data_IF_432904743109
#
_entry.id   IF_432904743109
#
_cell.length_a   1.000
_cell.length_b   1.000
_cell.length_c   1.000
_cell.angle_alpha   90.00
_cell.angle_beta   90.00
_cell.angle_gamma   90.00
#
_symmetry.space_group_name_H-M   'P 1'
#
loop_
_entity.id
_entity.type
_entity.pdbx_description
1 polymer ?
#
# COMPACT_ATOMS: atom_id res chain seq x y z
N UNK A 1 40.23 27.41 -7.08
CA UNK A 1 38.90 28.10 -6.92
C UNK A 1 37.79 27.33 -8.14
N UNK A 2 38.15 25.72 -8.37
CA UNK A 2 37.62 24.73 -9.41
C UNK A 2 36.96 23.88 -8.64
N UNK A 3 37.16 23.24 -7.30
CA UNK A 3 36.52 21.93 -6.69
C UNK A 3 35.47 22.00 -6.58
N UNK A 4 34.91 23.39 -6.32
CA UNK A 4 33.22 23.44 -5.17
C UNK A 4 32.06 23.18 -6.23
N UNK A 5 32.02 23.31 -7.92
CA UNK A 5 31.15 22.34 -8.62
C UNK A 5 31.06 21.15 -8.83
N UNK A 6 31.03 20.31 -8.01
CA UNK A 6 31.00 19.08 -7.79
C UNK A 6 30.23 18.31 -6.97
N UNK A 7 29.61 18.99 -6.01
CA UNK A 7 29.10 18.26 -5.03
C UNK A 7 27.44 19.10 -4.56
N UNK A 8 27.06 19.27 -5.83
CA UNK A 8 25.78 19.62 -5.41
C UNK A 8 24.76 17.96 -5.74
N UNK A 9 24.03 17.99 -5.07
CA UNK A 9 23.62 16.41 -5.21
C UNK A 9 22.53 16.52 -6.11
N UNK A 10 22.41 15.79 -7.25
CA UNK A 10 21.52 15.57 -8.27
C UNK A 10 20.34 15.67 -7.76
N UNK A 11 19.29 16.47 -8.68
CA UNK A 11 18.09 16.77 -8.09
C UNK A 11 17.28 15.68 -8.25
N UNK A 12 15.98 15.98 -7.63
CA UNK A 12 15.28 14.71 -7.62
C UNK A 12 14.72 14.18 -8.93
N UNK A 13 14.67 13.07 -9.69
CA UNK A 13 14.36 12.72 -10.75
C UNK A 13 13.00 13.33 -11.58
N UNK A 14 12.26 12.98 -10.45
CA UNK A 14 10.39 14.06 -11.32
C UNK A 14 10.17 15.04 -10.14
N UNK A 15 9.44 15.40 -10.49
CA UNK A 15 8.04 16.69 -9.96
C UNK A 15 6.46 16.55 -9.44
N UNK A 16 6.57 16.46 -8.49
CA UNK A 16 4.81 16.87 -8.52
C UNK A 16 4.52 18.39 -9.45
N UNK A 17 3.32 17.87 -10.30
CA UNK A 17 2.86 19.04 -10.98
C UNK A 17 1.25 18.63 -10.55
N UNK A 18 0.81 20.39 -10.06
CA UNK A 18 -0.56 20.41 -9.65
C UNK A 18 -1.30 20.28 -10.95
N UNK A 19 -2.28 19.88 -11.61
CA UNK A 19 -2.90 19.74 -12.94
C UNK A 19 -4.22 20.45 -12.89
N UNK A 20 -4.94 20.08 -11.42
CA UNK A 20 -6.43 19.80 -11.24
C UNK A 20 -6.83 20.21 -9.86
N UNK A 21 -7.67 21.20 -9.51
CA UNK A 21 -8.31 20.89 -8.53
C UNK A 21 -9.76 21.11 -8.19
N UNK A 22 -10.75 20.60 -7.33
CA UNK A 22 -12.14 20.29 -7.39
C UNK A 22 -12.38 19.77 -5.77
N UNK A 23 -13.93 19.43 -6.20
CA UNK A 23 -14.62 18.76 -4.91
C UNK A 23 -14.76 17.14 -5.57
N UNK A 24 -15.50 16.11 -5.07
CA UNK A 24 -15.93 14.65 -5.40
C UNK A 24 -16.42 14.71 -6.46
N UNK A 25 -17.52 15.53 -7.14
CA UNK A 25 -18.20 15.96 -8.21
C UNK A 25 -17.28 15.79 -9.49
N UNK A 26 -16.52 16.51 -9.32
CA UNK A 26 -15.50 16.52 -9.99
C UNK A 26 -14.42 15.23 -10.62
N UNK A 27 -14.10 14.66 -9.72
CA UNK A 27 -13.39 13.75 -9.79
C UNK A 27 -14.34 12.33 -9.34
N UNK A 28 -15.54 11.80 -10.17
CA UNK A 28 -16.05 11.09 -9.80
C UNK A 28 -15.89 9.51 -10.23
N UNK A 29 -14.52 9.51 -10.92
CA UNK A 29 -13.99 8.22 -11.10
C UNK A 29 -13.28 7.99 -9.86
N UNK A 30 -13.07 8.67 -8.89
CA UNK A 30 -12.58 8.21 -7.57
C UNK A 30 -13.51 7.36 -6.26
N UNK A 31 -15.18 7.45 -6.97
CA UNK A 31 -16.03 6.82 -6.18
C UNK A 31 -16.24 7.06 -5.08
N UNK A 32 -15.83 8.72 -4.60
CA UNK A 32 -15.63 9.39 -3.25
C UNK A 32 -17.54 9.92 -2.79
N UNK A 33 -18.12 9.51 -3.43
CA UNK A 33 -19.07 10.29 -3.35
C UNK A 33 -20.24 10.22 -1.82
N UNK A 34 -19.91 9.30 -1.10
CA UNK A 34 -19.74 9.18 0.69
C UNK A 34 -19.34 10.44 1.15
N UNK A 35 -18.15 11.61 1.10
CA UNK A 35 -17.88 12.22 1.42
C UNK A 35 -17.68 13.86 0.60
N UNK A 36 -18.68 14.02 0.72
CA UNK A 36 -19.17 15.18 -0.02
C UNK A 36 -18.13 16.63 0.17
N UNK A 37 -17.61 16.68 1.46
CA UNK A 37 -16.70 17.07 2.01
C UNK A 37 -15.31 17.49 1.64
N UNK A 38 -14.75 16.64 0.96
CA UNK A 38 -13.46 16.53 0.45
C UNK A 38 -13.23 16.92 -0.72
N UNK A 39 -12.48 17.85 -0.52
CA UNK A 39 -11.50 18.73 -1.61
C UNK A 39 -10.29 17.56 -1.98
N UNK A 40 -10.41 17.65 -3.45
CA UNK A 40 -9.56 16.45 -4.02
C UNK A 40 -8.48 17.73 -5.29
N UNK A 41 -7.67 17.52 -5.23
CA UNK A 41 -5.95 17.81 -5.87
C UNK A 41 -5.55 16.82 -7.06
N UNK A 42 -5.28 16.91 -7.93
CA UNK A 42 -4.74 15.69 -8.98
C UNK A 42 -2.96 16.67 -8.72
N UNK A 43 -2.38 15.76 -8.87
CA UNK A 43 -0.99 15.79 -9.51
C UNK A 43 -0.36 14.87 -10.49
N UNK A 44 -0.01 15.37 -11.09
CA UNK A 44 0.84 14.94 -12.46
C UNK A 44 2.66 14.13 -11.91
N UNK A 45 2.95 13.41 -11.80
CA UNK A 45 4.61 13.18 -11.26
C UNK A 45 5.17 13.31 -12.92
N UNK A 46 6.13 13.89 -13.29
CA UNK A 46 6.86 13.91 -14.42
C UNK A 46 7.99 14.02 -14.23
N UNK A 47 9.00 13.32 -14.78
CA UNK A 47 10.46 13.32 -15.38
C UNK A 47 10.84 14.43 -16.63
N UNK A 48 11.25 14.73 -16.55
CA UNK A 48 11.65 16.25 -17.33
C UNK A 48 12.64 15.48 -19.42
N UNK A 49 12.87 14.46 -18.89
CA UNK A 49 13.04 13.52 -20.29
C UNK A 49 12.10 12.48 -20.49
N UNK A 50 11.22 12.57 -20.13
CA UNK A 50 9.76 11.93 -20.46
C UNK A 50 8.53 13.00 -21.02
N UNK A 51 7.49 13.10 -22.26
CA UNK A 51 6.82 13.74 -22.36
C UNK A 51 5.31 13.57 -21.47
N UNK A 52 5.20 12.46 -21.05
CA UNK A 52 4.12 12.28 -20.61
C UNK A 52 4.46 11.96 -19.20
N UNK A 53 3.38 11.66 -18.07
CA UNK A 53 3.31 11.77 -16.59
C UNK A 53 4.04 10.51 -16.63
N UNK A 54 4.67 10.44 -15.72
CA UNK A 54 5.14 8.84 -14.83
C UNK A 54 4.26 7.95 -14.20
N UNK A 55 3.40 8.65 -13.61
CA UNK A 55 2.16 8.29 -12.45
C UNK A 55 1.54 9.69 -11.72
N UNK A 56 -0.13 9.70 -11.88
CA UNK A 56 -0.77 10.68 -11.16
C UNK A 56 -1.20 9.96 -9.94
N UNK A 57 -1.14 11.34 -8.72
CA UNK A 57 -1.48 11.23 -7.47
C UNK A 57 -2.48 12.17 -7.39
N UNK A 58 -3.75 11.12 -6.66
CA UNK A 58 -5.09 12.40 -5.85
C UNK A 58 -4.78 12.33 -4.44
N UNK A 59 -4.96 13.77 -4.70
CA UNK A 59 -5.00 13.78 -2.81
C UNK A 59 -6.22 14.71 -2.54
N UNK A 60 -6.40 14.34 -0.89
CA UNK A 60 -7.86 14.69 -0.25
C UNK A 60 -7.28 14.68 0.82
N UNK A 61 -8.80 15.97 1.42
CA UNK A 61 -7.95 16.90 2.79
C UNK A 61 -9.80 16.90 2.76
N UNK A 62 -10.16 16.85 4.32
CA UNK A 62 -11.11 17.68 5.15
C UNK A 62 -10.58 19.32 4.78
N UNK A 63 -11.79 20.27 5.02
CA UNK A 63 -11.88 21.87 5.26
C UNK A 63 -10.23 22.18 5.57
N UNK A 64 -9.90 21.51 7.22
CA UNK A 64 -9.05 22.04 7.54
C UNK A 64 -7.94 20.67 7.85
N UNK A 65 -8.41 19.87 7.68
CA UNK A 65 -7.03 18.39 7.62
C UNK A 65 -6.34 18.31 6.79
N UNK A 66 -5.07 17.61 7.30
CA UNK A 66 -4.48 17.33 6.39
C UNK A 66 -4.85 16.87 5.21
N UNK A 67 -3.82 17.28 4.06
CA UNK A 67 -3.91 16.17 3.00
C UNK A 67 -3.40 15.28 2.83
N UNK A 68 -3.71 13.65 2.11
CA UNK A 68 -3.14 12.61 2.40
C UNK A 68 -3.40 12.16 0.78
N UNK A 69 -2.37 11.22 0.86
CA UNK A 69 -2.79 10.81 -0.55
C UNK A 69 -4.13 9.59 -0.61
N UNK A 70 -4.73 9.32 -1.28
CA UNK A 70 -6.03 8.82 -1.44
C UNK A 70 -6.17 8.24 -2.48
N UNK A 71 -5.53 8.40 -3.91
CA UNK A 71 -5.27 7.57 -4.98
C UNK A 71 -3.90 7.39 -5.74
N UNK A 72 -3.65 6.62 -5.92
CA UNK A 72 -2.41 6.39 -7.04
C UNK A 72 -2.37 5.51 -8.34
N UNK A 73 -2.03 6.38 -9.71
CA UNK A 73 -2.05 5.80 -10.77
C UNK A 73 -1.01 5.34 -11.43
N UNK A 74 -0.47 4.41 -11.19
CA UNK A 74 1.62 4.09 -12.23
C UNK A 74 1.22 4.23 -13.85
N UNK A 75 1.96 5.09 -14.44
CA UNK A 75 1.75 5.00 -15.91
C UNK A 75 3.12 4.39 -16.93
N UNK A 76 3.72 3.86 -15.43
CA UNK A 76 4.95 2.94 -16.34
C UNK A 76 4.91 1.90 -15.89
N UNK A 77 5.36 0.67 -16.02
CA UNK A 77 5.41 -0.59 -15.54
C UNK A 77 6.32 -1.17 -14.46
N UNK A 78 7.18 -0.58 -14.14
CA UNK A 78 7.85 -0.42 -12.85
C UNK A 78 7.44 0.49 -12.17
N UNK A 79 6.83 0.47 -10.47
CA UNK A 79 6.25 1.55 -10.17
C UNK A 79 6.92 2.52 -9.14
N UNK A 80 6.32 3.35 -8.99
CA UNK A 80 7.61 4.54 -8.90
C UNK A 80 6.50 5.42 -7.36
N UNK A 81 7.00 5.60 -6.65
CA UNK A 81 6.38 5.92 -5.13
C UNK A 81 5.48 5.25 -4.47
N UNK A 82 3.94 4.96 -5.15
CA UNK A 82 3.17 3.84 -4.38
C UNK A 82 3.28 2.54 -5.43
N UNK A 83 2.51 1.55 -4.88
CA UNK A 83 2.23 0.64 -5.73
C UNK A 83 0.52 0.67 -6.65
N UNK A 84 0.21 1.64 -6.23
CA UNK A 84 -1.51 2.20 -6.61
C UNK A 84 -2.35 0.92 -6.20
N UNK A 85 -3.38 1.31 -6.20
CA UNK A 85 -4.66 0.35 -5.76
C UNK A 85 -6.05 0.82 -6.16
N UNK A 86 -6.89 0.53 -6.27
CA UNK A 86 -8.40 0.83 -6.55
C UNK A 86 -9.09 1.73 -5.14
N UNK A 87 -9.56 2.75 -5.17
CA UNK A 87 -9.82 3.69 -4.09
C UNK A 87 -11.38 3.07 -4.17
N UNK A 88 -11.69 3.20 -5.00
CA UNK A 88 -13.45 2.17 -5.29
C UNK A 88 -13.33 1.33 -4.50
N UNK A 89 -12.90 0.60 -4.03
CA UNK A 89 -12.81 -1.10 -2.78
C UNK A 89 -12.17 -0.41 -1.66
N UNK A 90 -11.57 0.62 -1.97
CA UNK A 90 -10.80 1.01 -0.72
C UNK A 90 -11.87 2.04 0.61
N UNK A 91 -12.90 2.90 -0.68
CA UNK A 91 -14.34 3.47 -0.19
C UNK A 91 -14.66 2.76 0.44
N UNK A 92 -15.32 1.65 -0.43
CA UNK A 92 -16.40 0.64 0.09
C UNK A 92 -16.02 -0.20 1.29
N UNK A 93 -14.65 -0.34 1.45
CA UNK A 93 -14.08 -0.94 2.84
C UNK A 93 -14.46 -0.10 4.32
N UNK A 94 -13.96 1.49 3.88
CA UNK A 94 -14.09 2.12 4.87
C UNK A 94 -15.45 2.57 5.19
N UNK A 95 -16.69 2.58 4.55
CA UNK A 95 -17.85 2.52 4.76
C UNK A 95 -18.37 1.21 5.52
N UNK A 96 -18.06 0.03 5.05
CA UNK A 96 -17.97 -1.13 6.07
C UNK A 96 -17.34 -1.29 7.03
N UNK A 97 -16.40 -0.93 7.39
CA UNK A 97 -15.92 -0.71 8.69
C UNK A 97 -16.29 0.63 9.63
N UNK A 98 -17.44 1.59 9.37
CA UNK A 98 -18.14 2.43 9.99
C UNK A 98 -19.30 1.20 10.32
N UNK A 99 -19.76 0.22 9.59
CA UNK A 99 -20.98 -0.32 9.69
C UNK A 99 -20.46 -1.70 11.11
N UNK A 100 -18.90 -2.23 11.11
CA UNK A 100 -19.03 -3.32 11.92
C UNK A 100 -18.16 -3.48 12.25
N UNK A 101 -17.00 -2.11 12.30
CA UNK A 101 -15.98 -2.11 13.84
C UNK A 101 -16.80 -1.12 14.83
N UNK A 102 -16.26 -1.53 16.08
CA UNK A 102 -16.58 -0.29 16.78
C UNK A 102 -15.73 0.87 16.58
N UNK A 103 -16.37 1.49 17.28
CA UNK A 103 -15.88 2.91 17.15
C UNK A 103 -14.85 3.38 17.83
N UNK A 104 -14.32 2.94 19.07
CA UNK A 104 -13.40 2.37 19.94
C UNK A 104 -12.39 1.83 19.69
N UNK A 105 -12.46 0.57 18.88
CA UNK A 105 -11.31 -0.13 18.19
C UNK A 105 -10.44 0.52 17.62
N UNK A 106 -9.06 -0.25 17.43
CA UNK A 106 -7.84 0.93 16.43
C UNK A 106 -7.83 -0.37 15.29
N UNK A 107 -7.57 0.81 14.60
CA UNK A 107 -7.35 -0.06 12.71
C UNK A 107 -5.47 0.00 12.93
N UNK A 108 -5.45 -1.16 12.58
CA UNK A 108 -3.92 -1.27 12.23
C UNK A 108 -3.66 -1.24 10.39
N UNK A 109 -3.35 -1.01 9.41
CA UNK A 109 -2.63 -1.11 7.98
C UNK A 109 -1.61 -0.63 8.08
N UNK A 110 -1.17 -0.88 6.78
CA UNK A 110 0.03 -0.12 6.23
C UNK A 110 -0.73 1.38 6.02
N UNK A 111 0.84 1.95 6.78
CA UNK A 111 0.75 3.60 7.16
C UNK A 111 0.04 4.53 6.30
N UNK A 112 -0.03 4.33 4.53
CA UNK A 112 -0.35 5.03 3.64
C UNK A 112 -2.14 4.76 3.65
N UNK A 113 -2.70 3.19 3.55
CA UNK A 113 -4.08 2.42 3.61
C UNK A 113 -4.44 3.52 5.61
N UNK A 114 -3.56 3.20 6.69
CA UNK A 114 -4.19 4.05 7.54
C UNK A 114 -4.62 5.07 7.75
N UNK A 115 -4.12 6.33 7.05
CA UNK A 115 -4.02 7.52 6.82
C UNK A 115 -5.25 7.56 5.86
N UNK A 116 -5.61 7.28 5.07
CA UNK A 116 -7.18 6.70 3.73
C UNK A 116 -8.30 6.37 5.23
N UNK A 117 -7.83 5.15 5.90
CA UNK A 117 -9.21 4.54 6.48
C UNK A 117 -9.03 5.62 7.62
N UNK A 118 -8.28 6.51 8.51
CA UNK A 118 -8.87 7.48 8.96
C UNK A 118 -9.63 8.54 8.53
N UNK A 119 -9.13 8.84 7.54
CA UNK A 119 -9.83 10.04 6.49
C UNK A 119 -11.37 9.97 6.34
N UNK A 120 -11.42 8.70 5.71
CA UNK A 120 -12.79 7.88 4.81
C UNK A 120 -13.77 7.08 5.90
N UNK A 121 -13.22 7.06 7.07
CA UNK A 121 -14.25 5.94 8.09
C UNK A 121 -13.94 6.69 9.42
N UNK A 122 -13.66 7.80 9.49
CA UNK A 122 -13.41 8.33 11.10
C UNK A 122 -12.95 7.32 12.09
N UNK A 123 -12.22 6.50 12.20
CA UNK A 123 -11.68 5.70 12.88
C UNK A 123 -10.46 5.70 13.04
N UNK A 124 -10.50 5.48 14.60
CA UNK A 124 -9.11 5.46 15.21
C UNK A 124 -8.17 4.59 14.47
N UNK A 125 -7.00 5.17 13.73
CA UNK A 125 -5.95 4.52 13.20
C UNK A 125 -4.56 4.55 13.81
N UNK A 126 -3.63 3.58 13.81
CA UNK A 126 -2.51 3.77 14.67
C UNK A 126 -1.63 4.70 13.87
N UNK A 127 -1.19 4.92 12.59
CA UNK A 127 -0.21 5.28 11.71
C UNK A 127 -1.15 6.37 11.02
N UNK A 128 -1.06 7.82 11.05
CA UNK A 128 -2.14 9.01 10.59
C UNK A 128 -0.41 9.75 9.92
N UNK A 129 0.79 9.75 9.80
CA UNK A 129 1.67 10.80 9.65
C UNK A 129 2.77 9.85 7.99
N UNK A 130 2.75 11.10 7.09
CA UNK A 130 3.30 10.47 6.19
C UNK A 130 4.86 9.77 6.29
N UNK A 131 4.78 8.02 6.61
CA UNK A 131 6.24 7.94 6.88
C UNK A 131 6.83 7.50 5.66
N UNK A 132 6.60 7.52 4.32
CA UNK A 132 7.34 7.19 3.21
C UNK A 132 8.36 6.27 3.21
N UNK A 133 7.36 5.10 3.70
CA UNK A 133 8.58 4.21 3.45
C UNK A 133 7.51 2.31 3.17
N UNK A 134 7.95 1.62 2.37
CA UNK A 134 9.87 1.73 2.07
C UNK A 134 9.41 2.93 0.58
N UNK A 135 10.90 3.39 0.72
CA UNK A 135 10.85 4.15 -1.03
C UNK A 135 10.63 3.12 -1.98
N UNK A 136 9.32 3.38 -2.70
CA UNK A 136 9.41 2.52 -4.57
C UNK A 136 10.02 3.17 -5.30
N UNK A 137 11.35 3.06 -5.26
CA UNK A 137 12.27 3.72 -6.96
C UNK A 137 12.62 2.30 -8.03
N UNK A 138 12.59 3.15 -9.05
CA UNK A 138 13.79 1.97 -10.31
C UNK A 138 14.77 2.10 -9.29
N UNK A 139 15.78 0.73 -10.15
CA UNK A 139 16.79 0.25 -9.66
C UNK A 139 18.19 1.21 -9.65
N UNK A 140 17.83 1.94 -10.89
CA UNK A 140 18.71 3.11 -11.98
C UNK A 140 18.46 4.72 -10.94
N UNK A 141 17.68 4.32 -10.24
CA UNK A 141 17.82 6.22 -9.54
C UNK A 141 18.25 5.44 -7.54
N UNK A 142 18.88 4.61 -7.48
CA UNK A 142 19.53 4.12 -5.86
C UNK A 142 20.42 5.19 -5.68
N UNK A 143 21.23 5.95 -6.13
CA UNK A 143 21.84 6.79 -6.04
C UNK A 143 21.05 8.00 -5.85
N UNK A 144 20.20 8.43 -5.98
CA UNK A 144 19.47 9.12 -5.52
C UNK A 144 18.34 9.46 -4.60
N UNK A 145 18.65 7.99 -4.20
CA UNK A 145 17.61 7.77 -2.79
C UNK A 145 17.56 8.83 -1.25
N UNK A 146 18.69 9.66 -0.85
CA UNK A 146 18.50 10.51 -0.23
C UNK A 146 17.62 11.72 -0.53
N UNK A 147 17.80 12.01 -1.82
CA UNK A 147 17.42 13.41 -2.55
C UNK A 147 16.24 13.06 -2.82
N UNK A 148 15.23 11.77 -3.54
CA UNK A 148 14.31 11.47 -3.48
C UNK A 148 13.09 11.46 -1.84
N UNK A 149 14.15 10.93 -1.20
CA UNK A 149 13.11 10.69 0.08
C UNK A 149 12.69 11.95 0.60
N UNK A 150 13.92 13.04 0.46
CA UNK A 150 13.74 14.68 1.11
C UNK A 150 12.94 15.23 0.32
N UNK A 151 12.73 15.10 -0.89
CA UNK A 151 11.66 15.80 -2.16
C UNK A 151 10.25 15.60 -1.48
N UNK A 152 10.00 13.99 -1.40
CA UNK A 152 8.92 13.39 -1.21
C UNK A 152 8.54 14.00 0.55
N UNK A 153 9.32 13.86 1.53
CA UNK A 153 9.02 14.23 2.75
C UNK A 153 8.52 15.71 3.04
N UNK A 154 9.42 16.94 2.27
CA UNK A 154 8.73 18.05 2.02
C UNK A 154 7.60 18.39 1.03
N UNK A 155 7.36 17.34 -0.06
CA UNK A 155 5.73 17.35 -0.94
C UNK A 155 4.91 17.16 0.27
N UNK A 156 5.14 16.33 0.70
CA UNK A 156 3.77 15.67 1.21
C UNK A 156 3.45 15.77 3.09
N UNK A 157 4.84 16.39 3.40
CA UNK A 157 4.82 17.47 4.67
C UNK A 157 4.00 15.81 5.82
N UNK A 158 3.53 16.68 6.55
CA UNK A 158 2.86 15.65 8.16
C UNK A 158 3.59 14.70 8.72
N UNK A 159 5.47 14.68 9.11
CA UNK A 159 6.74 13.85 9.23
C UNK A 159 5.97 13.27 10.21
N UNK A 160 5.97 11.59 10.09
CA UNK A 160 5.97 11.02 11.32
C UNK A 160 7.51 11.03 12.41
N UNK A 161 6.51 10.86 13.84
CA UNK A 161 7.64 11.31 14.80
C UNK A 161 8.40 10.15 14.93
N UNK A 162 9.63 9.82 14.96
CA UNK A 162 10.71 8.62 15.58
C UNK A 162 10.22 7.93 15.99
N UNK A 163 9.23 7.87 17.13
CA UNK A 163 8.56 6.70 17.93
C UNK A 163 7.18 6.27 16.33
N UNK A 164 6.34 6.77 15.86
CA UNK A 164 5.38 6.10 14.86
C UNK A 164 6.55 6.10 14.27
N UNK A 165 7.40 6.59 13.38
CA UNK A 165 8.20 5.32 12.63
C UNK A 165 8.79 3.89 13.00
N UNK A 166 9.16 3.87 14.38
CA UNK A 166 9.62 2.99 15.45
C UNK A 166 8.84 1.79 15.19
N UNK A 167 7.29 2.70 15.87
CA UNK A 167 5.85 1.45 15.70
C UNK A 167 6.05 0.93 14.23
N UNK A 168 5.59 1.25 13.63
CA UNK A 168 5.83 1.33 12.09
C UNK A 168 6.62 0.11 11.63
N UNK A 169 8.05 0.10 11.75
CA UNK A 169 8.78 -0.74 11.76
C UNK A 169 8.69 -2.33 12.78
N UNK A 170 7.75 -2.11 13.74
CA UNK A 170 7.47 -3.26 14.44
C UNK A 170 6.04 -3.80 13.89
N UNK A 171 5.38 -2.94 13.62
CA UNK A 171 4.27 -3.46 12.25
C UNK A 171 4.65 -4.34 11.69
N UNK A 172 5.31 -3.43 10.46
CA UNK A 172 6.37 -4.81 9.57
C UNK A 172 6.67 -5.97 9.71
N UNK A 173 7.59 -5.86 10.72
CA UNK A 173 8.43 -7.07 11.67
C UNK A 173 7.12 -8.11 12.12
N UNK A 174 6.11 -7.71 12.57
CA UNK A 174 4.91 -8.70 13.28
C UNK A 174 4.37 -9.33 11.87
N UNK A 175 4.08 -8.51 11.02
CA UNK A 175 3.43 -9.04 9.00
C UNK A 175 4.55 -10.02 8.54
N UNK A 176 6.12 -9.87 8.97
CA UNK A 176 6.92 -10.57 8.56
C UNK A 176 7.10 -11.82 9.60
N UNK A 177 7.03 -11.99 11.00
CA UNK A 177 6.91 -12.82 11.29
C UNK A 177 6.00 -14.07 10.96
N UNK A 178 6.55 -15.43 11.98
CA UNK A 178 5.11 -16.36 11.76
C UNK A 178 3.86 -16.10 12.61
N UNK A 179 2.87 -16.77 12.40
CA UNK A 179 1.24 -16.12 12.78
C UNK A 179 1.71 -15.68 13.72
N UNK A 180 1.89 -17.01 15.15
CA UNK A 180 1.43 -16.58 16.68
C UNK A 180 2.40 -15.35 17.12
N UNK A 181 3.67 -15.67 17.01
CA UNK A 181 4.71 -14.15 17.04
C UNK A 181 4.14 -13.18 16.33
N UNK A 182 3.98 -12.76 15.29
CA UNK A 182 3.35 -11.80 14.34
C UNK A 182 2.06 -11.46 15.04
N UNK A 183 0.82 -12.21 15.49
CA UNK A 183 0.03 -11.28 16.28
C UNK A 183 0.07 -11.66 17.72
N UNK A 184 1.27 -11.75 18.16
CA UNK A 184 1.55 -11.11 19.60
C UNK A 184 2.23 -9.94 19.72
N UNK A 185 2.80 -9.56 18.76
CA UNK A 185 3.27 -8.29 18.08
C UNK A 185 2.52 -7.28 17.90
N UNK A 186 1.43 -7.55 16.82
CA UNK A 186 0.22 -6.83 16.66
C UNK A 186 -0.18 -6.65 18.06
N UNK A 187 -0.74 -7.06 19.06
CA UNK A 187 -1.02 -6.94 20.04
C UNK A 187 -0.67 -6.11 21.20
N UNK A 188 0.55 -6.11 21.04
CA UNK A 188 1.69 -5.47 22.04
C UNK A 188 1.79 -3.91 21.21
N UNK A 189 1.95 -4.37 20.22
CA UNK A 189 1.60 -2.37 19.38
C UNK A 189 0.06 -1.67 20.05
N UNK A 190 -0.74 -2.45 20.50
CA UNK A 190 -2.16 -1.83 20.53
C UNK A 190 -2.55 -1.49 21.77
N UNK A 191 -2.01 -2.44 22.63
CA UNK A 191 -2.28 -2.61 24.13
C UNK A 191 -3.57 -3.56 24.24
N UNK A 192 -4.61 -3.00 25.31
CA UNK A 192 -5.96 -3.72 25.60
C UNK A 192 -7.15 -3.28 24.81
N UNK A 193 -7.03 -2.54 23.51
CA UNK A 193 -8.10 -2.51 22.89
C UNK A 193 -8.48 -3.50 22.26
N UNK A 194 -9.71 -3.54 21.40
CA UNK A 194 -10.50 -4.31 20.40
C UNK A 194 -9.16 -3.84 19.05
N UNK A 195 -9.10 -4.10 18.04
CA UNK A 195 -8.01 -4.32 17.59
C UNK A 195 -8.24 -4.90 15.98
N UNK A 196 -8.37 -4.34 14.73
CA UNK A 196 -8.81 -4.80 13.61
C UNK A 196 -7.11 -4.51 12.71
N UNK A 197 -7.01 -5.65 12.07
CA UNK A 197 -5.88 -5.05 10.64
C UNK A 197 -6.60 -5.27 9.40
N UNK A 198 -6.23 -4.47 8.73
CA UNK A 198 -6.46 -4.46 7.03
C UNK A 198 -5.13 -4.57 6.34
N UNK A 199 -5.19 -5.65 5.63
CA UNK A 199 -4.25 -5.84 4.55
C UNK A 199 -4.62 -6.10 3.23
N UNK A 200 -3.98 -5.73 2.66
CA UNK A 200 -3.49 -5.75 0.55
C UNK A 200 -3.07 -6.26 -0.06
N UNK A 201 -3.00 -7.40 -0.95
CA UNK A 201 -1.93 -7.82 -1.74
C UNK A 201 -1.07 -6.91 -1.67
N UNK A 202 -0.55 -5.45 -2.09
CA UNK A 202 0.44 -4.27 -2.36
C UNK A 202 1.23 -4.72 -1.17
N UNK A 203 1.08 -4.49 0.19
CA UNK A 203 1.60 -4.58 1.45
C UNK A 203 2.55 -6.22 1.65
N UNK A 204 2.40 -7.02 0.89
CA UNK A 204 3.46 -8.37 0.55
C UNK A 204 4.48 -7.24 -0.51
N UNK A 205 4.31 -6.95 -1.05
CA UNK A 205 5.32 -6.16 -2.19
C UNK A 205 6.60 -5.07 -0.86
N UNK A 206 5.61 -4.45 -0.53
CA UNK A 206 6.15 -3.33 0.35
C UNK A 206 6.59 -4.06 1.63
N UNK A 207 6.44 -4.99 2.33
CA UNK A 207 6.98 -5.55 3.02
C UNK A 207 8.04 -6.39 2.73
N UNK A 208 8.30 -6.98 1.33
CA UNK A 208 9.43 -7.91 0.71
C UNK A 208 10.73 -6.68 0.78
N UNK A 209 10.18 -5.27 -0.11
CA UNK A 209 11.69 -4.42 0.05
C UNK A 209 11.68 -4.18 1.20
N UNK A 210 11.50 -3.75 2.46
CA UNK A 210 11.95 -3.33 3.86
C UNK A 210 12.24 -4.74 4.70
N UNK A 211 11.71 -6.01 4.03
CA UNK A 211 12.65 -7.55 4.64
C UNK A 211 12.68 -8.18 3.74
N UNK A 212 14.02 -7.92 2.77
CA UNK A 212 14.36 -8.98 1.60
C UNK A 212 14.10 -10.03 2.32
N UNK A 213 15.40 -10.36 3.73
CA UNK A 213 15.97 -12.04 4.01
C UNK A 213 14.52 -12.41 4.64
N UNK A 214 13.34 -11.94 4.58
CA UNK A 214 12.09 -12.60 5.46
C UNK A 214 11.22 -12.93 4.38
N UNK A 215 11.05 -12.45 3.22
CA UNK A 215 10.03 -12.50 1.68
C UNK A 215 10.71 -12.18 0.75
N UNK A 216 11.43 -12.83 -0.06
CA UNK A 216 11.63 -13.30 -1.84
C UNK A 216 9.76 -13.36 -2.14
N UNK A 217 10.12 -11.85 -3.36
CA UNK A 217 8.94 -11.65 -3.40
C UNK A 217 8.81 -11.10 -4.92
N UNK A 218 8.37 -11.41 -5.75
CA UNK A 218 8.03 -10.08 -7.73
C UNK A 218 6.71 -9.95 -7.14
N UNK A 219 6.53 -8.95 -8.55
CA UNK A 219 5.35 -8.69 -9.22
C UNK A 219 5.30 -8.83 -10.60
N UNK A 220 4.10 -9.16 -11.35
CA UNK A 220 3.67 -9.08 -13.03
C UNK A 220 2.52 -8.80 -13.40
N UNK A 221 2.36 -7.70 -13.81
CA UNK A 221 1.54 -7.52 -14.62
C UNK A 221 1.35 -8.33 -15.95
N UNK A 222 0.05 -8.76 -16.01
CA UNK A 222 -0.61 -9.35 -16.91
C UNK A 222 -2.24 -9.13 -17.67
N UNK A 223 -1.98 -8.91 -18.88
CA UNK A 223 -3.22 -8.10 -19.77
C UNK A 223 -4.90 -9.29 -19.14
N UNK A 224 -5.87 -8.18 -19.04
CA UNK A 224 -6.89 -9.69 -18.93
C UNK A 224 -7.65 -9.64 -20.13
N UNK A 225 -7.19 -10.15 -20.92
CA UNK A 225 -8.08 -10.13 -22.09
C UNK A 225 -9.15 -11.32 -22.46
N UNK A 226 -10.42 -11.05 -22.57
CA UNK A 226 -11.48 -12.06 -21.73
C UNK A 226 -11.86 -13.49 -22.03
N UNK A 227 -10.32 -14.49 -22.11
CA UNK A 227 -10.37 -15.57 -21.53
C UNK A 227 -9.23 -15.83 -20.51
N UNK A 228 -10.30 -15.29 -19.13
CA UNK A 228 -9.72 -16.01 -17.78
C UNK A 228 -9.25 -17.42 -17.88
N UNK A 229 -9.49 -18.06 -18.58
CA UNK A 229 -8.82 -19.59 -18.15
C UNK A 229 -7.57 -19.63 -18.33
N UNK A 230 -6.50 -18.64 -19.57
CA UNK A 230 -5.65 -18.64 -20.25
C UNK A 230 -4.63 -17.60 -19.03
N UNK A 231 -4.93 -16.61 -18.86
CA UNK A 231 -4.72 -16.07 -17.59
C UNK A 231 -4.08 -16.97 -16.60
N UNK A 232 -4.55 -17.69 -15.96
CA UNK A 232 -3.94 -19.00 -14.69
C UNK A 232 -3.00 -19.63 -15.30
N UNK A 233 -2.79 -19.99 -16.25
CA UNK A 233 -2.29 -20.37 -17.17
C UNK A 233 -0.75 -20.01 -16.84
N UNK A 234 -0.77 -18.86 -17.82
CA UNK A 234 0.30 -17.82 -18.15
C UNK A 234 1.22 -17.44 -16.49
N UNK A 235 0.15 -16.82 -15.53
CA UNK A 235 0.96 -16.52 -13.93
C UNK A 235 1.70 -17.68 -13.65
N UNK A 236 0.64 -19.63 -13.88
CA UNK A 236 1.65 -20.36 -13.59
C UNK A 236 2.86 -20.92 -13.69
N UNK A 237 2.71 -20.46 -15.28
CA UNK A 237 3.85 -20.20 -16.14
C UNK A 237 5.25 -19.83 -15.82
N UNK A 238 4.93 -18.25 -15.71
CA UNK A 238 5.58 -17.28 -14.98
C UNK A 238 6.43 -17.56 -14.00
N UNK A 239 5.49 -18.23 -12.79
CA UNK A 239 5.52 -18.45 -11.57
C UNK A 239 6.67 -19.85 -11.56
N UNK A 240 6.37 -20.49 -11.92
CA UNK A 240 7.36 -21.96 -11.95
C UNK A 240 8.78 -21.28 -12.86
N UNK A 241 8.69 -20.60 -13.62
CA UNK A 241 9.80 -20.56 -14.88
C UNK A 241 10.93 -19.56 -13.89
N UNK A 242 10.41 -18.57 -12.81
CA UNK A 242 11.15 -17.36 -12.35
C UNK A 242 11.37 -17.89 -10.45
N UNK A 243 10.74 -19.30 -10.29
CA UNK A 243 11.55 -20.44 -8.96
C UNK A 243 10.34 -19.78 -7.56
N UNK A 244 9.63 -18.99 -7.91
CA UNK A 244 8.02 -18.77 -7.04
C UNK A 244 7.14 -19.98 -7.12
N UNK A 245 6.97 -20.04 -5.43
CA UNK A 245 5.96 -21.76 -5.43
C UNK A 245 4.37 -21.31 -5.35
N UNK A 246 4.16 -20.04 -4.33
CA UNK A 246 2.57 -19.36 -4.70
C UNK A 246 2.49 -18.05 -5.34
N UNK A 247 1.21 -17.55 -5.14
CA UNK A 247 1.18 -15.85 -6.04
C UNK A 247 -0.55 -15.68 -5.54
N UNK A 248 -0.91 -14.35 -5.40
CA UNK A 248 -2.21 -14.00 -5.01
C UNK A 248 -2.26 -13.01 -6.57
N UNK A 249 -3.18 -12.27 -6.88
CA UNK A 249 -3.81 -11.65 -8.00
C UNK A 249 -4.32 -9.78 -7.06
N UNK A 250 -4.31 -9.17 -7.77
CA UNK A 250 -5.02 -7.99 -7.48
C UNK A 250 -5.56 -7.18 -8.83
N UNK A 251 -6.68 -6.98 -9.24
CA UNK A 251 -7.18 -6.15 -9.93
C UNK A 251 -6.72 -4.84 -9.98
N UNK A 252 -5.97 -4.37 -10.99
CA UNK A 252 -5.53 -2.89 -11.66
C UNK A 252 -6.54 -1.96 -12.42
N UNK A 253 -7.62 -2.94 -13.23
CA UNK A 253 -8.33 -2.40 -13.95
C UNK A 253 -9.24 -3.41 -14.46
N UNK A 254 -10.32 -3.66 -15.50
CA UNK A 254 -10.78 -3.90 -16.26
C UNK A 254 -10.18 -4.70 -17.30
N UNK A 255 -9.11 -4.72 -17.28
CA UNK A 255 -8.31 -5.29 -18.55
C UNK A 255 -6.44 -5.49 -18.14
N UNK A 256 -6.23 -5.07 -16.90
CA UNK A 256 -5.37 -5.14 -16.17
C UNK A 256 -4.88 -6.08 -14.68
N UNK A 257 -4.17 -7.30 -14.83
CA UNK A 257 -4.47 -7.83 -12.88
C UNK A 257 -2.96 -8.03 -12.95
N UNK A 258 -2.64 -7.61 -11.47
CA UNK A 258 -0.88 -7.80 -11.03
C UNK A 258 -0.91 -8.86 -10.13
N UNK A 259 -0.16 -10.15 -10.80
CA UNK A 259 0.10 -11.23 -9.56
C UNK A 259 1.35 -10.90 -8.71
N UNK A 260 1.51 -10.90 -7.76
CA UNK A 260 2.07 -10.97 -6.88
C UNK A 260 2.98 -12.41 -6.45
N UNK A 261 3.93 -12.69 -6.57
CA UNK A 261 4.59 -14.36 -6.53
C UNK A 261 5.62 -14.28 -5.24
N UNK A 262 5.33 -14.96 -4.63
CA UNK A 262 6.20 -15.35 -3.26
C UNK A 262 7.00 -16.81 -3.03
N UNK A 263 8.05 -17.04 -2.75
CA UNK A 263 8.47 -17.99 -2.33
C UNK A 263 8.86 -18.60 -0.92
N UNK A 264 7.72 -19.20 -1.01
CA UNK A 264 7.24 -19.57 1.16
C UNK A 264 8.21 -20.80 1.69
N UNK A 265 8.29 -21.79 0.32
CA UNK A 265 9.66 -22.40 0.81
C UNK A 265 10.66 -22.49 0.92
N UNK A 266 11.35 -21.42 0.86
CA UNK A 266 12.56 -20.78 1.54
C UNK A 266 12.45 -20.25 2.76
N UNK A 267 11.28 -19.24 3.27
CA UNK A 267 11.28 -17.99 4.50
C UNK A 267 10.56 -18.96 5.57
N UNK A 268 9.77 -20.04 5.07
CA UNK A 268 8.29 -20.06 5.73
C UNK A 268 7.41 -19.16 5.74
N UNK A 269 6.09 -19.78 6.29
CA UNK A 269 4.88 -18.53 5.80
C UNK A 269 4.89 -17.56 6.99
N UNK A 270 4.94 -16.81 6.51
CA UNK A 270 4.64 -15.24 7.60
C UNK A 270 3.58 -14.89 7.95
N UNK A 271 3.09 -14.18 8.73
CA UNK A 271 1.91 -13.41 9.19
C UNK A 271 0.87 -13.07 7.87
N UNK A 272 1.51 -12.19 7.17
CA UNK A 272 0.54 -11.45 6.34
C UNK A 272 0.40 -12.58 4.95
N UNK A 273 1.41 -13.62 4.92
CA UNK A 273 0.99 -14.25 3.78
C UNK A 273 0.18 -14.94 4.04
N UNK A 274 -0.89 -15.47 5.01
CA UNK A 274 -1.59 -16.45 5.62
C UNK A 274 -3.27 -15.71 5.67
N UNK A 275 -3.02 -14.29 5.55
CA UNK A 275 -3.97 -13.34 5.44
C UNK A 275 -4.65 -12.93 3.91
N UNK A 276 -3.71 -13.36 3.27
CA UNK A 276 -4.06 -13.19 2.16
C UNK A 276 -4.46 -14.40 1.02
N UNK A 277 -5.27 -14.53 -0.22
CA UNK A 277 -5.98 -15.37 -0.74
C UNK A 277 -4.80 -15.49 -1.66
N UNK A 278 -3.90 -16.63 -1.45
CA UNK A 278 -2.50 -16.76 -1.76
C UNK A 278 -3.22 -18.33 -2.47
N UNK A 279 -2.98 -18.85 -3.62
CA UNK A 279 -2.74 -20.03 -4.52
C UNK A 279 -2.91 -21.13 -3.95
N UNK A 280 -2.10 -21.42 -2.68
CA UNK A 280 -1.97 -22.47 -1.52
C UNK A 280 -2.83 -22.01 -0.25
N UNK A 281 -3.57 -20.78 -0.33
CA UNK A 281 -3.58 -20.46 1.35
C UNK A 281 -5.28 -20.24 1.10
N UNK A 282 -5.91 -20.67 2.26
CA UNK A 282 -6.95 -20.10 2.72
C UNK A 282 -7.60 -19.64 3.55
N UNK A 283 -7.32 -18.12 3.87
CA UNK A 283 -7.23 -17.25 4.92
C UNK A 283 -8.77 -17.01 4.94
N UNK A 284 -9.96 -17.99 4.76
CA UNK A 284 -11.42 -17.67 5.51
C UNK A 284 -11.21 -18.68 6.73
N UNK A 285 -10.12 -19.85 6.61
CA UNK A 285 -9.88 -20.75 7.57
C UNK A 285 -8.73 -20.57 8.95
N UNK A 286 -8.01 -19.24 8.35
CA UNK A 286 -7.12 -18.55 9.62
C UNK A 286 -7.09 -18.35 10.56
N UNK A 287 -6.76 -19.47 11.53
CA UNK A 287 -7.10 -19.41 12.90
C UNK A 287 -6.34 -18.31 13.71
N UNK A 288 -5.41 -18.07 13.15
CA UNK A 288 -4.45 -16.99 14.55
C UNK A 288 -5.36 -15.47 14.29
N UNK A 289 -5.98 -14.98 13.56
CA UNK A 289 -6.98 -14.17 13.66
C UNK A 289 -7.99 -14.33 12.39
N UNK A 290 -9.53 -13.67 13.25
CA UNK A 290 -10.76 -13.94 12.99
C UNK A 290 -11.36 -13.07 11.43
N UNK A 291 -11.12 -13.67 10.38
CA UNK A 291 -11.58 -12.99 9.35
C UNK A 291 -13.32 -12.07 9.90
N UNK A 292 -13.42 -10.68 9.56
CA UNK A 292 -14.80 -10.28 9.71
C UNK A 292 -15.31 -9.99 8.30
N UNK A 293 -14.63 -9.25 7.46
CA UNK A 293 -14.68 -8.34 6.72
C UNK A 293 -14.01 -8.36 5.09
N UNK A 294 -14.59 -8.99 4.04
CA UNK A 294 -13.03 -8.41 2.77
C UNK A 294 -14.11 -8.22 1.62
N UNK A 295 -13.24 -7.18 1.14
CA UNK A 295 -14.11 -6.55 -1.14
C UNK A 295 -12.71 -6.32 -1.25
N UNK A 296 -13.13 -6.51 -2.70
CA UNK A 296 -11.61 -6.02 -3.64
C UNK A 296 -10.84 -6.76 -3.49
N UNK A 297 -9.19 -6.40 -3.24
CA UNK A 297 -8.49 -6.85 -2.43
C UNK A 297 -7.78 -6.58 -1.25
N UNK A 298 -8.65 -6.14 -0.26
CA UNK A 298 -8.80 -5.71 0.96
C UNK A 298 -9.33 -6.93 1.94
N UNK A 299 -8.59 -7.22 3.05
CA UNK A 299 -9.20 -8.19 3.89
C UNK A 299 -9.14 -7.60 5.48
N UNK A 300 -10.17 -7.31 6.17
CA UNK A 300 -10.17 -6.79 7.26
C UNK A 300 -10.18 -8.26 8.52
N UNK A 301 -9.37 -8.29 9.30
CA UNK A 301 -9.30 -9.40 10.50
C UNK A 301 -9.66 -8.70 11.55
N UNK A 302 -10.19 -9.14 12.44
CA UNK A 302 -10.21 -8.82 13.88
C UNK A 302 -8.92 -9.90 14.63
N UNK A 303 -7.90 -9.27 15.59
CA UNK A 303 -6.95 -9.74 16.10
C UNK A 303 -7.74 -10.28 17.42
N UNK A 304 -7.59 -11.36 18.00
CA UNK A 304 -7.98 -12.08 19.46
C UNK A 304 -7.34 -11.29 20.44
N UNK A 305 -7.90 -11.31 21.80
CA UNK A 305 -7.30 -10.46 22.74
C UNK A 305 -6.40 -11.39 23.08
N UNK A 306 -5.72 -11.14 24.14
CA UNK A 306 -4.74 -11.58 24.51
C UNK A 306 -4.78 -12.89 25.84
#
# INVERSE_FOLDING_TARGET
WFAYLWLKPLPAPYSYQLVDEGGVTKFNNLSLQAWPDLKISKYELRVDSVEKPIAVAYRAHKRDGQSILISWENLVSEPIGEMGGDVSELATIAVDITKHVPKEAVLLAWWDTSRQLGLLSDRNTVFTSHLGQPLIAPSYWKERTEVITEYERQFWGAEGSAEERKRFQQFADALASEAGKGVAMLRELVGSQDVYIVVHPTDLYKLGLMRPDRLDIAFKDFPLTGNVHGLAGQVKAWMKANGYDTYTLQSLSDTVVRAYFLNESKNGKILLAQMLPLMNSTPIEFQALQLVHKHGGYWVYKVPTA
#
